data_IF_049635980196
#
_entry.id   IF_049635980196
#
_cell.length_a   1.000
_cell.length_b   1.000
_cell.length_c   1.000
_cell.angle_alpha   90.00
_cell.angle_beta   90.00
_cell.angle_gamma   90.00
#
_symmetry.space_group_name_H-M   'P 1'
#
loop_
_entity.id
_entity.type
_entity.pdbx_description
1 polymer ?
#
# COMPACT_ATOMS: atom_id res chain seq x y z
N UNK A 1 14.86 -11.18 -21.96
CA UNK A 1 13.98 -11.94 -21.97
C UNK A 1 14.03 -12.24 -20.41
N UNK A 2 13.23 -11.96 -19.56
CA UNK A 2 13.15 -12.27 -18.13
C UNK A 2 12.23 -13.32 -18.28
N UNK A 3 12.94 -14.33 -17.46
CA UNK A 3 12.38 -15.72 -17.12
C UNK A 3 12.14 -16.01 -16.18
N UNK A 4 11.03 -15.21 -15.92
CA UNK A 4 10.13 -15.16 -14.38
C UNK A 4 8.94 -15.52 -14.76
N UNK A 5 8.78 -16.77 -15.18
CA UNK A 5 7.69 -17.61 -15.44
C UNK A 5 7.73 -19.19 -14.54
N UNK A 6 9.15 -19.32 -14.05
CA UNK A 6 9.39 -20.73 -13.45
C UNK A 6 8.72 -21.11 -12.61
N UNK A 7 7.52 -20.75 -11.76
CA UNK A 7 6.65 -21.44 -11.01
C UNK A 7 5.22 -21.78 -12.03
N UNK A 8 5.10 -21.61 -12.87
CA UNK A 8 3.89 -21.48 -13.90
C UNK A 8 4.38 -21.88 -15.19
N UNK A 9 5.51 -22.33 -15.29
CA UNK A 9 6.04 -22.87 -16.37
C UNK A 9 6.22 -24.66 -16.63
N UNK A 10 5.28 -25.33 -16.05
CA UNK A 10 4.57 -26.24 -16.42
C UNK A 10 3.78 -26.13 -17.35
N UNK A 11 4.34 -26.24 -18.55
CA UNK A 11 3.52 -25.77 -19.48
C UNK A 11 2.57 -27.13 -19.81
N UNK A 12 2.23 -28.29 -19.23
CA UNK A 12 1.21 -29.00 -19.32
C UNK A 12 -0.15 -28.35 -18.43
N UNK A 13 0.34 -27.51 -17.58
CA UNK A 13 -1.25 -26.97 -17.15
C UNK A 13 -1.56 -25.76 -17.58
N UNK A 14 -2.91 -26.20 -17.97
CA UNK A 14 -3.72 -24.82 -18.36
C UNK A 14 -4.01 -23.42 -17.20
N UNK A 15 -3.65 -22.96 -17.57
CA UNK A 15 -3.76 -21.18 -17.07
C UNK A 15 -4.57 -20.96 -15.33
N UNK A 16 -6.06 -21.50 -16.33
CA UNK A 16 -7.01 -21.80 -15.33
C UNK A 16 -6.85 -22.79 -14.17
N UNK A 17 -5.89 -23.82 -14.01
CA UNK A 17 -5.45 -24.97 -12.72
C UNK A 17 -4.00 -24.59 -12.54
N UNK A 18 -3.57 -23.61 -12.75
CA UNK A 18 -2.15 -22.73 -12.16
C UNK A 18 -2.56 -22.09 -10.55
N UNK A 19 -1.81 -22.30 -9.59
CA UNK A 19 -1.87 -21.51 -8.57
C UNK A 19 -1.17 -20.48 -8.40
N UNK A 20 -2.00 -19.18 -8.74
CA UNK A 20 -1.98 -18.07 -8.48
C UNK A 20 -1.07 -17.26 -7.55
N UNK A 21 -0.38 -17.37 -7.28
CA UNK A 21 0.17 -16.05 -6.02
C UNK A 21 -0.38 -14.62 -6.54
N UNK A 22 -1.00 -13.92 -5.85
CA UNK A 22 -0.80 -12.52 -5.94
C UNK A 22 -0.58 -11.83 -4.47
N UNK A 23 1.10 -10.96 -5.14
CA UNK A 23 1.54 -10.00 -3.80
C UNK A 23 0.24 -9.25 -3.18
N UNK A 24 0.60 -9.11 -2.14
CA UNK A 24 -0.10 -8.14 -1.30
C UNK A 24 0.21 -6.94 -1.61
N UNK A 25 -1.22 -5.80 -1.62
CA UNK A 25 -0.81 -4.49 -1.73
C UNK A 25 0.31 -3.51 -1.31
N UNK A 26 0.93 -4.16 -0.13
CA UNK A 26 1.97 -3.95 0.99
C UNK A 26 3.10 -3.89 0.25
N UNK A 27 3.40 -4.98 -0.68
CA UNK A 27 4.69 -5.77 -0.79
C UNK A 27 4.66 -5.15 -2.35
N UNK A 28 6.00 -4.58 -2.94
CA UNK A 28 6.99 -4.60 -4.11
C UNK A 28 6.02 -2.74 -4.55
N UNK A 29 6.96 -1.95 -5.72
CA UNK A 29 6.68 -0.87 -6.15
C UNK A 29 8.02 -0.43 -7.17
N UNK A 30 7.49 -0.33 -8.03
CA UNK A 30 8.62 -0.45 -9.75
C UNK A 30 9.42 -0.71 -9.51
N UNK A 31 10.14 -1.91 -8.92
CA UNK A 31 11.44 -2.84 -9.17
C UNK A 31 10.93 -3.75 -9.82
N UNK A 32 12.57 -4.11 -10.39
CA UNK A 32 12.67 -5.17 -11.40
C UNK A 32 11.73 -6.34 -11.32
N UNK A 33 10.97 -6.64 -10.54
CA UNK A 33 10.20 -7.81 -10.95
C UNK A 33 8.61 -7.27 -10.31
N UNK A 34 8.29 -6.06 -10.42
CA UNK A 34 6.84 -5.54 -10.12
C UNK A 34 6.14 -6.10 -11.25
N UNK A 35 5.87 -6.67 -12.73
CA UNK A 35 5.25 -6.87 -13.20
C UNK A 35 5.11 -8.41 -13.14
N UNK A 36 6.27 -9.42 -12.70
CA UNK A 36 5.85 -10.52 -12.21
C UNK A 36 4.88 -10.61 -10.81
N UNK A 37 5.34 -10.14 -9.99
CA UNK A 37 4.38 -9.72 -8.41
C UNK A 37 3.10 -9.46 -8.66
N UNK A 38 2.73 -8.99 -9.66
CA UNK A 38 1.41 -7.88 -9.60
C UNK A 38 1.01 -8.80 -10.83
N UNK A 39 0.98 -9.55 -11.36
CA UNK A 39 0.68 -10.41 -12.84
C UNK A 39 0.14 -11.73 -12.12
N UNK A 40 -1.27 -12.10 -13.06
CA UNK A 40 -1.91 -13.32 -12.94
C UNK A 40 -1.43 -14.72 -13.71
N UNK A 41 -1.26 -15.95 -13.89
CA UNK A 41 -1.47 -16.68 -14.94
C UNK A 41 -2.79 -16.59 -16.02
N UNK A 42 -2.47 -16.51 -17.22
CA UNK A 42 -3.20 -16.52 -18.38
C UNK A 42 -4.15 -14.84 -18.30
N UNK A 43 -3.22 -13.98 -17.62
CA UNK A 43 -3.72 -12.79 -17.99
C UNK A 43 -2.63 -11.58 -18.49
N UNK A 44 -2.98 -10.42 -18.77
CA UNK A 44 -1.80 -9.76 -19.42
C UNK A 44 -1.29 -8.92 -18.43
N UNK A 45 -0.05 -8.79 -18.67
CA UNK A 45 0.83 -7.92 -17.41
C UNK A 45 0.38 -6.74 -17.16
N UNK A 46 0.55 -6.66 -15.78
CA UNK A 46 -0.03 -5.99 -14.41
C UNK A 46 1.21 -5.30 -14.11
N UNK A 47 0.67 -3.86 -13.52
CA UNK A 47 1.73 -3.41 -12.66
C UNK A 47 0.71 -2.16 -11.23
N UNK A 48 1.19 -2.07 -10.15
CA UNK A 48 0.31 -1.26 -9.33
C UNK A 48 0.17 0.08 -10.08
N UNK A 49 -1.18 0.13 -9.89
CA UNK A 49 -1.63 1.30 -10.29
C UNK A 49 -2.61 2.34 -9.30
N UNK A 50 -1.82 2.18 -8.05
CA UNK A 50 -2.72 3.13 -6.56
C UNK A 50 -3.53 1.47 -6.21
N UNK A 51 -3.77 2.56 -5.08
CA UNK A 51 -5.05 1.81 -4.15
C UNK A 51 -6.64 1.55 -4.51
N UNK A 52 -7.24 0.78 -4.00
CA UNK A 52 -8.52 0.90 -4.33
C UNK A 52 -9.28 1.44 -3.15
N UNK A 53 -8.76 1.39 -2.25
CA UNK A 53 -9.57 2.07 -0.84
C UNK A 53 -10.06 3.02 -0.86
N UNK A 54 -11.53 3.07 -0.47
CA UNK A 54 -12.42 3.84 0.11
C UNK A 54 -12.84 4.56 -1.46
N UNK A 55 -12.77 3.74 -2.61
CA UNK A 55 -13.00 4.17 -4.01
C UNK A 55 -13.77 2.58 -4.67
N UNK A 56 -13.41 1.55 -4.57
CA UNK A 56 -13.87 0.56 -4.79
C UNK A 56 -14.16 -0.31 -3.49
N UNK A 57 -13.72 -0.38 -2.38
CA UNK A 57 -13.61 -1.42 -1.54
C UNK A 57 -14.11 -0.68 -0.17
N UNK A 58 -14.48 -0.67 0.61
CA UNK A 58 -14.95 -0.37 2.29
C UNK A 58 -14.51 -1.45 2.99
N UNK A 59 -14.20 -1.18 4.28
CA UNK A 59 -13.98 -1.96 5.35
C UNK A 59 -14.85 -2.02 7.03
N UNK A 60 -15.32 -3.12 7.24
CA UNK A 60 -16.09 -3.08 8.37
C UNK A 60 -15.72 -3.50 9.33
N UNK A 61 -15.07 -3.02 10.26
CA UNK A 61 -15.12 -3.89 12.01
C UNK A 61 -16.14 -4.32 12.19
N UNK A 62 -15.61 -4.92 13.53
CA UNK A 62 -16.82 -6.28 14.00
C UNK A 62 -17.68 -5.34 14.99
N UNK A 63 -17.34 -4.25 15.14
CA UNK A 63 -18.30 -3.38 15.74
C UNK A 63 -19.30 -1.78 15.19
N UNK A 64 -19.32 -2.31 13.86
CA UNK A 64 -20.11 -1.77 13.06
C UNK A 64 -19.25 -0.30 12.21
N UNK A 65 -17.59 0.22 12.49
CA UNK A 65 -17.18 0.87 12.18
C UNK A 65 -16.65 1.23 10.90
N UNK A 66 -16.93 1.89 9.96
CA UNK A 66 -16.74 1.62 9.00
C UNK A 66 -15.00 2.31 8.35
N UNK A 67 -14.49 2.25 7.55
CA UNK A 67 -13.10 2.80 7.10
C UNK A 67 -13.04 2.47 5.89
N UNK A 68 -11.89 3.65 5.09
CA UNK A 68 -11.92 2.94 3.52
C UNK A 68 -11.08 2.35 3.57
N UNK A 69 -10.23 2.07 3.96
CA UNK A 69 -9.30 0.61 4.10
C UNK A 69 -8.99 -0.12 5.34
N UNK A 70 -9.23 -1.36 5.32
CA UNK A 70 -9.48 -2.28 6.65
C UNK A 70 -8.74 -2.28 7.38
N UNK A 71 -7.68 -2.49 6.94
CA UNK A 71 -6.14 -2.62 7.54
C UNK A 71 -5.56 -1.40 8.38
N UNK A 72 -6.01 0.16 7.77
CA UNK A 72 -5.82 1.24 8.59
C UNK A 72 -6.04 1.17 9.94
N UNK A 73 -5.24 2.14 10.71
CA UNK A 73 -5.50 2.24 12.42
C UNK A 73 -6.63 2.83 12.34
N UNK A 74 -7.66 1.92 13.26
CA UNK A 74 -9.14 2.83 13.71
C UNK A 74 -9.29 4.20 14.50
N UNK A 75 -8.18 4.54 15.18
CA UNK A 75 -8.42 6.15 15.77
C UNK A 75 -8.24 7.54 14.47
N UNK A 76 -7.72 6.98 13.59
CA UNK A 76 -7.49 8.67 12.77
C UNK A 76 -7.89 8.27 11.12
N UNK A 77 -8.49 6.72 11.16
CA UNK A 77 -9.71 6.45 10.19
C UNK A 77 -10.87 6.12 10.43
N UNK A 78 -11.49 6.10 11.08
CA UNK A 78 -12.98 5.92 11.49
C UNK A 78 -13.76 6.76 10.91
N UNK A 79 -14.27 6.42 9.87
CA UNK A 79 -15.56 7.20 9.23
C UNK A 79 -16.90 7.21 10.36
N UNK A 80 -17.56 6.64 10.76
CA UNK A 80 -18.57 6.94 11.37
C UNK A 80 -19.30 4.88 11.84
N UNK A 81 -20.31 4.67 12.57
CA UNK A 81 -21.05 3.86 12.50
C UNK A 81 -22.31 3.69 11.42
N UNK A 82 -22.33 2.71 10.81
CA UNK A 82 -23.93 2.26 10.06
C UNK A 82 -24.83 1.92 11.04
N UNK A 83 -24.90 2.42 12.21
CA UNK A 83 -26.64 2.17 13.32
C UNK A 83 -26.52 3.68 13.35
N UNK A 84 -25.71 4.80 12.82
CA UNK A 84 -25.73 6.49 12.95
C UNK A 84 -25.43 7.19 11.88
N UNK A 85 -24.85 6.95 10.77
CA UNK A 85 -24.91 7.16 9.60
C UNK A 85 -25.14 6.69 8.50
N UNK A 86 -26.22 7.04 7.08
CA UNK A 86 -26.03 5.95 6.09
C UNK A 86 -24.99 5.79 5.40
N UNK A 87 -24.67 4.67 5.11
CA UNK A 87 -23.60 4.34 4.11
C UNK A 87 -23.47 5.06 3.09
N UNK A 88 -24.12 5.36 2.46
CA UNK A 88 -24.25 6.54 1.17
C UNK A 88 -23.60 8.01 1.58
N UNK A 89 -24.16 8.89 2.55
CA UNK A 89 -23.40 9.64 2.95
C UNK A 89 -21.85 9.39 3.84
N UNK A 90 -21.31 8.32 4.36
CA UNK A 90 -20.22 7.80 4.55
C UNK A 90 -19.62 7.59 3.53
N UNK A 91 -20.29 6.97 2.44
CA UNK A 91 -19.10 6.95 1.05
C UNK A 91 -18.91 8.04 0.01
N UNK A 92 -20.47 9.21 -0.04
CA UNK A 92 -19.92 10.01 -0.35
C UNK A 92 -19.52 11.32 -0.13
N UNK A 93 -19.32 11.53 1.16
CA UNK A 93 -19.01 12.78 1.76
C UNK A 93 -17.77 12.73 3.05
N UNK A 94 -17.63 11.69 3.52
CA UNK A 94 -16.80 11.14 4.29
C UNK A 94 -15.18 10.62 4.08
N UNK A 95 -14.27 11.98 4.13
CA UNK A 95 -12.92 12.19 4.07
C UNK A 95 -12.00 11.12 4.24
N UNK A 96 -12.19 10.38 5.24
CA UNK A 96 -11.71 9.18 6.22
C UNK A 96 -12.13 7.98 5.36
N UNK A 97 -13.53 7.69 4.79
CA UNK A 97 -13.83 6.83 4.08
C UNK A 97 -12.89 6.95 2.41
N UNK A 98 -13.60 7.93 2.07
CA UNK A 98 -12.96 8.04 0.63
C UNK A 98 -12.07 8.93 0.19
N UNK A 99 -10.70 8.78 0.94
CA UNK A 99 -9.41 9.29 1.20
C UNK A 99 -8.61 9.03 -0.13
N UNK A 100 -8.52 7.88 -0.72
CA UNK A 100 -8.22 7.66 -1.83
C UNK A 100 -8.34 8.38 -3.20
N UNK A 101 -9.62 8.52 -3.21
CA UNK A 101 -10.80 9.15 -4.44
C UNK A 101 -9.96 10.65 -4.51
N UNK A 102 -10.25 11.54 -2.95
CA UNK A 102 -9.67 12.45 -3.01
C UNK A 102 -8.51 12.61 -2.60
N UNK A 103 -7.53 12.05 -2.82
CA UNK A 103 -5.66 12.32 -2.51
C UNK A 103 -5.42 12.68 -3.73
N UNK A 104 -4.49 14.12 -3.72
CA UNK A 104 -3.41 14.73 -4.89
C UNK A 104 -1.75 14.27 -4.38
N UNK A 105 -1.22 14.62 -4.98
CA UNK A 105 0.06 14.80 -4.85
C UNK A 105 0.28 15.93 -3.72
N UNK A 106 0.02 16.40 -3.07
CA UNK A 106 0.18 17.13 -2.06
C UNK A 106 0.15 16.53 -0.59
N UNK A 107 -0.80 15.12 -0.54
CA UNK A 107 -0.12 14.12 0.62
C UNK A 107 1.65 13.17 0.14
N UNK A 108 1.85 13.25 -0.84
CA UNK A 108 3.04 12.76 -1.01
C UNK A 108 4.48 13.19 -0.48
N UNK A 109 5.55 13.04 0.16
CA UNK A 109 6.79 13.51 0.85
C UNK A 109 7.77 13.03 1.02
N UNK A 110 8.82 13.13 1.18
CA UNK A 110 10.09 12.58 1.15
C UNK A 110 10.27 12.31 -0.43
N UNK A 111 10.68 10.68 -0.71
CA UNK A 111 11.37 10.24 -1.60
C UNK A 111 10.01 10.17 -2.68
N UNK A 112 8.75 10.02 -1.88
CA UNK A 112 7.73 9.76 -2.99
C UNK A 112 7.06 10.56 -3.51
N UNK A 113 7.90 11.96 -2.99
CA UNK A 113 7.16 13.68 -3.50
C UNK A 113 7.83 13.36 -5.29
N UNK A 114 9.01 13.33 -4.96
CA UNK A 114 9.94 13.49 -5.94
C UNK A 114 10.25 11.98 -6.80
N UNK A 115 9.23 11.09 -6.80
CA UNK A 115 9.21 9.78 -7.49
C UNK A 115 8.58 9.81 -8.50
N UNK A 116 9.71 9.20 -9.81
CA UNK A 116 9.07 9.52 -11.20
C UNK A 116 8.05 8.73 -11.41
N UNK A 117 7.53 7.79 -10.55
CA UNK A 117 6.02 7.16 -10.19
C UNK A 117 4.96 7.83 -9.26
N UNK A 118 5.49 8.87 -8.73
CA UNK A 118 4.25 10.01 -7.93
C UNK A 118 3.31 9.60 -8.42
N UNK A 119 2.62 10.36 -9.65
CA UNK A 119 1.02 10.46 -9.82
C UNK A 119 0.56 8.99 -9.95
N UNK A 120 1.20 8.08 -10.61
CA UNK A 120 0.60 6.86 -10.64
C UNK A 120 0.76 6.16 -9.57
N UNK A 121 1.36 5.86 -8.64
CA UNK A 121 2.04 4.89 -7.52
C UNK A 121 1.38 5.68 -5.94
N UNK A 122 1.06 6.69 -6.25
CA UNK A 122 0.65 7.65 -4.82
C UNK A 122 1.27 7.20 -3.74
N UNK A 123 2.53 6.81 -3.27
CA UNK A 123 3.53 6.22 -1.98
C UNK A 123 2.68 4.94 -1.94
N UNK A 124 1.68 4.00 -2.53
CA UNK A 124 1.82 2.84 -2.72
C UNK A 124 0.90 2.59 -1.80
N UNK A 125 1.07 1.30 -0.42
CA UNK A 125 0.14 1.24 0.44
C UNK A 125 0.04 1.97 1.48
N UNK A 126 -1.09 2.84 1.56
CA UNK A 126 -1.18 3.88 2.70
C UNK A 126 -1.35 3.23 3.59
N UNK A 127 -1.34 1.97 4.33
CA UNK A 127 -1.60 1.03 5.94
C UNK A 127 -0.18 1.17 5.87
N UNK A 128 0.64 0.68 5.15
CA UNK A 128 2.61 0.56 5.60
C UNK A 128 3.08 1.78 5.65
N UNK A 129 3.04 3.03 5.11
CA UNK A 129 3.29 4.17 5.20
C UNK A 129 2.92 4.59 6.60
N UNK A 130 1.58 4.52 6.76
CA UNK A 130 1.15 5.48 8.02
C UNK A 130 1.59 4.09 9.15
N UNK A 131 0.92 3.03 9.35
CA UNK A 131 1.78 2.13 10.25
C UNK A 131 3.12 2.39 10.61
N UNK A 132 4.22 2.68 9.77
CA UNK A 132 5.78 2.69 9.74
C UNK A 132 5.85 4.09 10.40
N UNK A 133 5.95 5.23 9.72
CA UNK A 133 5.79 6.63 9.53
C UNK A 133 4.80 7.53 10.45
N UNK A 134 3.99 7.12 10.43
CA UNK A 134 3.12 7.78 11.28
C UNK A 134 2.03 8.68 10.06
N UNK A 135 2.37 8.65 8.81
CA UNK A 135 1.28 9.26 7.87
C UNK A 135 1.29 8.69 6.98
N UNK A 136 0.33 8.76 5.90
CA UNK A 136 0.55 8.37 4.63
C UNK A 136 1.40 9.23 3.70
N UNK A 137 2.09 8.78 2.34
CA UNK A 137 2.40 9.53 1.63
C UNK A 137 3.93 9.26 1.49
N UNK A 138 4.57 8.73 1.89
CA UNK A 138 5.86 7.81 2.01
C UNK A 138 6.18 6.59 2.23
N UNK A 139 6.44 6.29 1.11
CA UNK A 139 6.43 4.24 1.65
C UNK A 139 8.05 3.51 1.85
N UNK A 140 8.38 3.45 2.70
CA UNK A 140 10.06 2.93 3.18
C UNK A 140 10.58 1.93 2.40
N UNK A 141 9.34 0.79 2.62
CA UNK A 141 9.38 -0.25 2.07
C UNK A 141 9.43 -1.18 0.71
N UNK A 142 9.29 0.41 -0.43
CA UNK A 142 9.24 0.66 -1.97
C UNK A 142 10.48 -0.55 -2.38
N UNK A 143 10.42 -1.45 -3.28
CA UNK A 143 11.76 -1.45 -4.02
C UNK A 143 12.69 -0.52 -5.01
N UNK A 144 11.83 0.25 -5.28
CA UNK A 144 12.37 1.12 -6.49
C UNK A 144 13.13 1.94 -5.83
N UNK A 145 12.78 2.94 -4.57
CA UNK A 145 12.88 3.38 -3.06
C UNK A 145 14.68 2.87 -2.89
N UNK A 146 14.40 1.70 -2.94
CA UNK A 146 15.80 1.07 -2.18
C UNK A 146 16.80 1.25 -2.84
N UNK A 147 16.17 0.51 -4.09
CA UNK A 147 17.16 0.64 -5.36
C UNK A 147 17.95 1.65 -5.99
N UNK A 148 17.07 2.64 -6.15
CA UNK A 148 17.97 4.35 -6.11
C UNK A 148 18.60 4.37 -5.27
N UNK A 149 18.18 4.44 -3.91
CA UNK A 149 19.24 4.68 -2.77
C UNK A 149 20.97 4.09 -2.99
N UNK A 150 20.99 2.61 -3.05
CA UNK A 150 21.92 1.71 -3.31
C UNK A 150 22.69 2.02 -4.55
N UNK A 151 21.83 2.68 -5.67
CA UNK A 151 22.84 3.29 -6.58
C UNK A 151 23.70 4.29 -6.27
N UNK A 152 23.59 5.06 -4.77
CA UNK A 152 23.93 6.16 -4.41
C UNK A 152 24.96 5.79 -3.18
N UNK A 153 24.97 4.49 -2.80
CA UNK A 153 25.62 3.77 -1.73
C UNK A 153 25.01 3.74 -0.56
N UNK A 154 24.11 4.13 -0.64
CA UNK A 154 22.81 4.84 0.75
C UNK A 154 22.25 3.50 0.67
N UNK A 155 21.70 3.28 2.29
CA UNK A 155 20.33 2.60 2.12
C UNK A 155 19.73 3.03 3.75
N UNK A 156 18.33 3.14 3.91
CA UNK A 156 17.29 3.57 4.98
C UNK A 156 16.86 2.55 6.12
N UNK A 157 17.55 3.11 6.87
CA UNK A 157 16.99 1.79 8.28
C UNK A 157 16.24 2.45 8.96
N UNK A 158 14.81 1.56 9.06
CA UNK A 158 13.71 1.92 10.85
C UNK A 158 14.50 2.66 11.99
N UNK A 159 13.97 3.36 12.37
CA UNK A 159 14.57 3.81 13.81
C UNK A 159 13.29 4.02 14.50
N UNK A 160 12.78 2.88 15.51
CA UNK A 160 11.45 2.65 16.34
C UNK A 160 11.59 4.05 17.74
N UNK A 161 10.56 4.84 17.68
CA UNK A 161 10.56 6.18 17.89
C UNK A 161 9.22 6.26 19.09
N UNK A 162 7.99 5.15 19.03
CA UNK A 162 7.48 5.36 19.00
C UNK A 162 6.74 3.70 19.54
N UNK A 163 6.40 3.35 19.82
CA UNK A 163 5.69 1.91 20.99
C UNK A 163 4.02 2.36 20.29
N UNK A 164 3.55 1.47 19.70
CA UNK A 164 1.78 1.05 20.01
C UNK A 164 1.13 1.43 21.19
N UNK A 165 0.32 1.59 21.46
CA UNK A 165 -0.67 1.77 23.32
C UNK A 165 -1.15 0.45 23.24
N UNK A 166 -1.23 -0.43 22.42
CA UNK A 166 -1.77 -1.94 22.88
C UNK A 166 -3.11 -1.70 22.58
N UNK A 167 -3.61 -0.99 21.79
CA UNK A 167 -5.54 -1.59 21.26
C UNK A 167 -5.17 -1.97 20.26
N UNK A 168 -6.75 -2.67 20.05
CA UNK A 168 -7.23 -3.16 18.41
C UNK A 168 -6.71 -1.79 17.23
N UNK A 169 -6.18 -2.50 16.95
CA UNK A 169 -5.76 -1.63 15.38
C UNK A 169 -5.30 -0.23 15.29
N UNK A 170 -4.29 -0.28 16.50
CA UNK A 170 -3.29 0.89 16.65
C UNK A 170 -1.94 0.30 16.01
N UNK A 171 -1.56 1.28 15.92
CA UNK A 171 0.25 1.48 15.86
C UNK A 171 1.14 2.11 16.10
N UNK A 172 2.44 2.11 16.03
CA UNK A 172 3.75 2.44 16.66
C UNK A 172 4.69 3.14 15.52
N UNK A 173 5.52 4.16 15.62
CA UNK A 173 6.24 4.80 15.11
C UNK A 173 7.57 4.67 14.93
N UNK A 174 8.19 4.34 13.22
CA UNK A 174 9.52 4.73 13.09
C UNK A 174 10.06 6.27 12.75
N UNK A 175 11.02 6.65 12.45
CA UNK A 175 11.60 6.76 11.36
C UNK A 175 12.80 6.78 10.80
N UNK A 176 13.42 7.76 9.50
CA UNK A 176 13.72 7.17 8.80
C UNK A 176 15.56 7.45 8.76
N UNK A 177 16.17 6.79 9.14
CA UNK A 177 17.76 7.10 9.02
C UNK A 177 18.31 6.75 7.78
N UNK A 178 19.43 7.28 7.10
CA UNK A 178 19.70 6.77 6.43
C UNK A 178 21.32 6.46 6.39
N UNK A 179 22.20 5.99 5.77
CA UNK A 179 23.24 4.83 6.19
C UNK A 179 23.85 4.32 5.11
N UNK A 180 25.67 4.68 4.62
CA UNK A 180 26.13 3.82 3.65
C UNK A 180 25.37 2.81 3.10
N UNK A 181 25.90 1.71 2.18
CA UNK A 181 25.43 0.33 2.11
C UNK A 181 26.80 -0.33 2.69
#
# INVERSE_FOLDING_TARGET
>A
RLQVLWATEQQDVPPARRFAIQAGNNIGYYGPHEVLLRSRPGKSATWWKGCAAGRYTIGIESDGTIKGCPSLPTAPYAGGKLTEVPLETLWRENERVGFVDRRTRDELWGFCATCYYADTCMAGCSFTAHCTLGRRGNNPFCTHRATELAKQGLREVLVPVERAEGVPYDFGRFELAVEPT
#
